data_IF_546052872871
#
_entry.id   IF_546052872871
#
_cell.length_a   1.000
_cell.length_b   1.000
_cell.length_c   1.000
_cell.angle_alpha   90.00
_cell.angle_beta   90.00
_cell.angle_gamma   90.00
#
_symmetry.space_group_name_H-M   'P 1'
#
loop_
_entity.id
_entity.type
_entity.pdbx_description
1 polymer ?
#
# COMPACT_ATOMS: atom_id res chain seq x y z
N UNK A 1 -80.98 52.18 -4.62
CA UNK A 1 -81.05 52.37 -3.42
C UNK A 1 -79.76 50.85 -3.00
N UNK A 2 -78.67 51.02 -3.56
CA UNK A 2 -78.04 50.60 -2.11
C UNK A 2 -76.65 50.02 -3.01
N UNK A 3 -75.25 50.65 -2.82
CA UNK A 3 -74.23 50.32 -3.32
C UNK A 3 -73.80 48.85 -2.44
N UNK A 4 -72.98 48.45 -3.59
CA UNK A 4 -72.46 46.73 -2.69
C UNK A 4 -70.58 47.66 -3.42
N UNK A 5 -69.90 47.49 -1.95
CA UNK A 5 -68.44 48.01 -2.22
C UNK A 5 -67.81 46.42 -2.50
N UNK A 6 -67.19 46.79 -3.28
CA UNK A 6 -66.04 45.44 -3.92
C UNK A 6 -65.12 45.33 -3.37
N UNK A 7 -64.40 44.54 -2.42
CA UNK A 7 -62.92 44.44 -1.58
C UNK A 7 -61.94 43.84 -1.98
N UNK A 8 -61.14 44.64 -2.71
CA UNK A 8 -59.93 44.58 -2.91
C UNK A 8 -58.93 43.65 -1.89
N UNK A 9 -58.71 41.75 -2.19
CA UNK A 9 -57.83 41.41 -1.70
C UNK A 9 -57.56 40.14 -2.54
N UNK A 10 -56.98 39.83 -3.10
CA UNK A 10 -56.02 38.48 -3.70
C UNK A 10 -54.80 38.99 -4.67
N UNK A 11 -53.91 39.50 -4.31
CA UNK A 11 -52.64 39.02 -4.65
C UNK A 11 -51.34 39.47 -4.13
N UNK A 12 -51.39 38.47 -3.12
CA UNK A 12 -49.91 38.23 -2.48
C UNK A 12 -49.55 36.99 -1.99
N UNK A 13 -49.58 35.86 -2.74
CA UNK A 13 -49.23 34.43 -2.13
C UNK A 13 -48.37 33.60 -3.64
N UNK A 14 -47.84 34.45 -4.59
CA UNK A 14 -47.23 33.53 -5.43
C UNK A 14 -45.46 33.98 -5.27
N UNK A 15 -45.30 34.57 -4.41
CA UNK A 15 -44.00 34.94 -4.63
C UNK A 15 -42.66 34.25 -3.59
N UNK A 16 -43.36 33.28 -2.60
CA UNK A 16 -42.35 32.77 -2.07
C UNK A 16 -41.69 31.37 -1.76
N UNK A 17 -42.41 29.93 -3.48
CA UNK A 17 -42.02 28.87 -3.67
C UNK A 17 -40.87 28.75 -4.31
N UNK A 18 -39.97 29.77 -4.62
CA UNK A 18 -38.82 29.61 -5.98
C UNK A 18 -37.44 30.00 -4.88
N UNK A 19 -37.50 30.68 -4.12
CA UNK A 19 -36.59 30.78 -3.46
C UNK A 19 -35.69 29.37 -2.61
N UNK A 20 -36.17 28.38 -2.27
CA UNK A 20 -35.76 27.30 -1.79
C UNK A 20 -35.19 26.20 -2.40
N UNK A 21 -34.83 25.79 -3.82
CA UNK A 21 -34.74 24.88 -4.64
C UNK A 21 -33.24 24.94 -5.41
N UNK A 22 -33.38 26.81 -5.04
CA UNK A 22 -31.63 26.71 -5.68
C UNK A 22 -30.53 26.60 -4.65
N UNK A 23 -30.44 26.52 -3.72
CA UNK A 23 -29.37 26.07 -2.54
C UNK A 23 -29.52 24.95 -1.66
N UNK A 24 -29.63 24.00 -2.67
CA UNK A 24 -29.49 22.81 -2.24
C UNK A 24 -28.67 21.83 -3.55
N UNK A 25 -28.48 22.65 -4.57
CA UNK A 25 -27.02 22.06 -5.47
C UNK A 25 -25.69 22.52 -5.14
N UNK A 26 -25.42 23.63 -4.33
CA UNK A 26 -23.99 23.81 -4.05
C UNK A 26 -23.45 23.16 -3.03
N UNK A 27 -24.04 22.22 -2.31
CA UNK A 27 -23.50 21.50 -1.39
C UNK A 27 -22.69 19.91 -2.00
N UNK A 28 -22.96 19.86 -3.23
CA UNK A 28 -22.41 18.52 -3.86
C UNK A 28 -20.52 18.77 -4.36
N UNK A 29 -20.20 19.94 -4.54
CA UNK A 29 -19.09 19.61 -5.16
C UNK A 29 -17.66 20.23 -3.86
N UNK A 30 -18.01 19.97 -2.61
CA UNK A 30 -16.72 20.35 -2.19
C UNK A 30 -15.64 18.90 -2.32
N UNK A 31 -14.92 18.64 -3.44
CA UNK A 31 -14.59 17.95 -4.44
C UNK A 31 -13.41 18.04 -3.08
N UNK A 32 -13.41 16.93 -2.63
CA UNK A 32 -11.83 16.49 -1.80
C UNK A 32 -10.34 17.12 -2.47
N UNK A 33 -10.28 17.70 -2.41
CA UNK A 33 -8.72 18.67 -2.54
C UNK A 33 -7.48 18.12 -1.73
N UNK A 34 -7.92 17.33 -1.01
CA UNK A 34 -6.89 16.63 -0.20
C UNK A 34 -5.59 16.41 -0.72
N UNK A 35 -4.52 17.02 -0.97
CA UNK A 35 -3.38 16.67 -1.68
C UNK A 35 -2.66 15.31 -1.04
N UNK A 36 -3.35 14.51 -1.85
CA UNK A 36 -2.91 12.93 -1.72
C UNK A 36 -1.33 13.02 -1.39
N UNK A 37 -1.24 12.50 0.73
CA UNK A 37 0.54 12.28 0.66
C UNK A 37 0.64 10.82 0.22
N UNK A 38 1.92 11.20 -0.75
CA UNK A 38 2.79 10.67 -1.46
C UNK A 38 3.10 8.63 -0.63
N UNK A 39 2.62 9.11 0.87
CA UNK A 39 2.55 7.91 1.31
C UNK A 39 1.14 6.95 1.09
N UNK A 40 -0.20 7.89 0.60
CA UNK A 40 -1.02 7.38 0.71
C UNK A 40 -1.10 6.52 -0.79
N UNK A 41 -1.66 5.31 -0.30
CA UNK A 41 -2.52 4.33 -1.66
C UNK A 41 -4.04 4.35 -1.73
N UNK A 42 -3.92 4.83 -3.17
CA UNK A 42 -5.13 5.64 -3.46
C UNK A 42 -6.37 4.58 -3.35
N UNK A 43 -7.33 4.45 -2.73
CA UNK A 43 -8.44 3.79 -2.57
C UNK A 43 -9.26 3.03 -3.90
N UNK A 44 -9.63 1.71 -3.86
CA UNK A 44 -10.10 0.70 -5.40
C UNK A 44 -11.05 1.93 -5.74
N UNK A 45 -12.11 2.49 -5.03
CA UNK A 45 -13.12 3.59 -6.26
C UNK A 45 -12.30 4.55 -7.04
N UNK A 46 -11.29 4.84 -6.75
CA UNK A 46 -10.10 5.61 -7.97
C UNK A 46 -9.85 5.07 -9.24
N UNK A 47 -10.19 3.69 -8.94
CA UNK A 47 -9.97 3.04 -10.46
C UNK A 47 -10.95 2.43 -11.23
N UNK A 48 -12.07 2.85 -10.87
CA UNK A 48 -13.56 2.34 -11.26
C UNK A 48 -13.58 3.24 -12.50
N UNK A 49 -13.49 4.36 -12.69
CA UNK A 49 -13.78 5.07 -13.88
C UNK A 49 -12.62 4.75 -14.92
N UNK A 50 -11.87 3.65 -14.74
CA UNK A 50 -10.77 2.98 -16.11
C UNK A 50 -11.78 1.79 -16.73
N UNK A 51 -12.31 2.26 -17.85
CA UNK A 51 -13.24 1.11 -18.50
C UNK A 51 -12.44 0.03 -19.20
N UNK A 52 -11.22 0.43 -20.07
CA UNK A 52 -10.56 -0.92 -20.21
C UNK A 52 -9.84 -1.43 -18.98
N UNK A 53 -10.30 -2.83 -18.98
CA UNK A 53 -9.88 -4.18 -17.88
C UNK A 53 -8.58 -4.02 -17.63
N UNK A 54 -7.78 -4.22 -18.72
CA UNK A 54 -6.10 -4.06 -19.10
C UNK A 54 -5.31 -3.27 -18.20
N UNK A 55 -5.87 -1.48 -18.87
CA UNK A 55 -5.75 -0.58 -17.98
C UNK A 55 -5.71 -0.45 -16.83
N UNK A 56 -7.25 -0.52 -16.41
CA UNK A 56 -7.20 -0.61 -14.91
C UNK A 56 -6.11 -1.94 -14.21
N UNK A 57 -6.32 -3.00 -14.92
CA UNK A 57 -4.94 -3.59 -14.13
C UNK A 57 -3.58 -3.34 -14.28
N UNK A 58 -3.22 -2.55 -15.18
CA UNK A 58 -2.33 -2.08 -14.71
C UNK A 58 -1.74 -0.88 -14.16
N UNK A 59 -3.01 0.38 -13.94
CA UNK A 59 -2.80 0.98 -13.15
C UNK A 59 -2.92 0.93 -11.57
N UNK A 60 -3.75 -0.38 -11.28
CA UNK A 60 -3.70 -1.67 -9.99
C UNK A 60 -2.50 -1.33 -9.75
N UNK A 61 -1.51 -2.10 -10.53
CA UNK A 61 -0.68 -2.49 -9.98
C UNK A 61 0.85 -1.98 -10.01
N UNK A 62 0.86 -0.55 -10.61
CA UNK A 62 1.28 0.87 -10.93
C UNK A 62 1.11 1.33 -8.72
N UNK A 63 -0.37 1.40 -8.53
CA UNK A 63 -0.32 1.53 -6.63
C UNK A 63 0.37 0.44 -5.91
N UNK A 64 0.67 -0.81 -6.35
CA UNK A 64 0.92 -2.03 -6.01
C UNK A 64 2.44 -1.36 -5.39
N UNK A 65 3.06 -1.08 -6.57
CA UNK A 65 4.62 -0.67 -6.96
C UNK A 65 4.74 0.18 -5.88
N UNK A 66 3.92 1.22 -5.59
CA UNK A 66 4.53 1.65 -4.35
C UNK A 66 4.90 1.16 -3.58
N UNK A 67 4.13 0.03 -2.66
CA UNK A 67 4.81 -1.13 -1.57
C UNK A 67 5.90 -1.99 -1.95
N UNK A 68 5.65 -2.43 -2.82
CA UNK A 68 6.95 -3.61 -3.10
C UNK A 68 8.09 -3.11 -3.72
N UNK A 69 8.24 -1.63 -4.04
CA UNK A 69 9.38 -0.91 -4.46
C UNK A 69 10.07 -0.28 -2.71
N UNK A 70 9.01 -0.18 -1.79
CA UNK A 70 9.68 0.86 -0.60
C UNK A 70 10.58 -0.09 0.04
N UNK A 71 11.17 0.66 0.40
CA UNK A 71 12.43 -0.14 1.31
C UNK A 71 11.86 -1.42 2.16
N UNK A 72 10.98 -1.27 2.91
CA UNK A 72 10.51 -2.33 3.95
C UNK A 72 10.26 -3.70 3.34
N UNK A 73 10.05 -3.66 1.74
CA UNK A 73 9.97 -4.61 0.99
C UNK A 73 11.32 -5.09 0.28
N UNK A 74 12.00 -3.73 -0.33
CA UNK A 74 13.11 -3.97 -0.64
C UNK A 74 14.16 -4.80 -0.26
N UNK A 75 14.28 -4.36 0.86
CA UNK A 75 15.41 -4.31 2.10
C UNK A 75 15.52 -5.95 2.14
N UNK A 76 14.83 -6.66 2.25
CA UNK A 76 13.99 -8.44 2.06
C UNK A 76 14.11 -8.78 0.76
N UNK A 77 14.39 -8.16 0.05
CA UNK A 77 14.15 -9.11 -1.46
C UNK A 77 15.64 -8.38 -2.65
N UNK A 78 16.62 -8.08 -1.95
CA UNK A 78 17.75 -7.88 -2.00
C UNK A 78 18.10 -9.05 -3.49
N UNK A 79 18.98 -8.17 -4.74
CA UNK A 79 19.54 -8.97 -5.60
C UNK A 79 21.21 -9.52 -5.20
N UNK A 80 21.62 -8.78 -3.80
CA UNK A 80 23.33 -9.69 -3.61
C UNK A 80 22.68 -10.83 -2.94
N UNK A 81 24.19 -11.27 -1.76
CA UNK A 81 23.96 -12.24 -1.25
C UNK A 81 23.99 -11.80 0.43
N UNK A 82 23.67 -10.29 0.48
CA UNK A 82 23.42 -9.69 1.87
C UNK A 82 21.91 -9.07 1.75
N UNK A 83 21.53 -8.98 3.36
CA UNK A 83 20.02 -7.63 3.26
C UNK A 83 20.30 -6.46 2.93
N UNK A 84 19.56 -5.84 2.79
CA UNK A 84 19.42 -4.32 2.50
C UNK A 84 19.15 -3.65 4.38
N UNK A 85 19.28 -2.53 4.79
CA UNK A 85 19.04 -2.04 5.74
C UNK A 85 18.57 -0.80 5.82
N UNK A 86 17.59 0.03 6.14
CA UNK A 86 17.53 1.43 6.24
C UNK A 86 16.43 2.09 5.23
N UNK A 87 16.58 3.08 5.30
CA UNK A 87 15.34 3.87 4.54
C UNK A 87 16.10 4.26 2.64
N UNK A 88 17.49 4.23 2.67
CA UNK A 88 18.39 4.79 1.83
C UNK A 88 18.95 3.19 1.40
N UNK A 89 18.50 2.02 2.31
CA UNK A 89 18.69 0.62 1.18
C UNK A 89 20.12 0.01 0.85
N UNK A 90 21.28 0.86 2.33
CA UNK A 90 22.49 0.72 2.40
C UNK A 90 22.51 -0.82 2.43
N UNK A 91 23.65 -1.94 2.13
CA UNK A 91 24.12 -2.86 2.88
C UNK A 91 24.02 -3.11 4.30
N UNK A 92 23.39 -4.35 5.00
CA UNK A 92 23.39 -4.76 6.54
C UNK A 92 24.73 -4.88 7.39
N UNK A 93 24.42 -4.15 7.93
CA UNK A 93 25.67 -3.78 9.26
C UNK A 93 24.94 -4.12 10.42
N UNK A 94 25.85 -5.45 11.07
CA UNK A 94 27.12 -6.27 10.47
C UNK A 94 26.60 -6.96 8.85
N UNK A 95 27.73 -6.92 7.79
CA UNK A 95 27.33 -7.25 6.92
C UNK A 95 27.51 -8.86 7.85
N UNK A 96 26.02 -9.31 6.87
CA UNK A 96 25.38 -10.82 7.31
C UNK A 96 25.14 -11.25 5.82
N UNK A 97 25.75 -12.48 5.40
CA UNK A 97 25.49 -12.68 4.02
C UNK A 97 24.35 -14.05 4.27
N UNK A 98 23.18 -13.88 3.43
CA UNK A 98 22.00 -14.34 3.28
C UNK A 98 21.75 -15.97 3.91
N UNK A 99 23.21 -16.94 3.56
CA UNK A 99 22.67 -18.52 3.89
C UNK A 99 22.15 -19.05 3.00
N UNK A 100 21.84 -20.22 2.88
CA UNK A 100 21.41 -21.17 1.92
C UNK A 100 19.74 -21.20 1.77
N UNK A 101 19.18 -20.88 3.41
CA UNK A 101 17.44 -20.74 3.43
C UNK A 101 17.23 -19.09 3.28
N UNK A 102 18.39 -18.47 3.09
CA UNK A 102 17.82 -16.56 3.54
C UNK A 102 17.80 -16.52 5.17
N UNK A 103 18.12 -17.06 5.79
CA UNK A 103 18.48 -17.10 7.36
C UNK A 103 19.90 -16.53 7.99
N UNK A 104 20.73 -16.38 6.70
CA UNK A 104 22.27 -16.31 7.55
C UNK A 104 22.95 -17.58 7.72
N UNK A 105 23.83 -17.41 8.03
CA UNK A 105 25.17 -18.46 8.17
C UNK A 105 25.73 -18.70 9.29
N UNK A 106 25.88 -19.88 9.69
CA UNK A 106 26.46 -20.46 11.08
C UNK A 106 27.45 -19.20 12.47
N UNK A 107 26.92 -18.93 13.03
CA UNK A 107 27.71 -18.09 13.66
C UNK A 107 27.17 -16.76 14.22
N UNK A 108 26.36 -16.16 12.60
CA UNK A 108 25.47 -15.19 12.26
C UNK A 108 24.30 -15.52 11.77
N UNK A 109 23.29 -16.18 12.32
CA UNK A 109 22.09 -16.08 11.98
C UNK A 109 21.06 -15.00 12.56
N UNK A 110 20.06 -14.91 11.42
CA UNK A 110 19.11 -13.69 11.38
C UNK A 110 19.05 -14.14 12.99
N UNK A 111 17.95 -14.56 13.54
CA UNK A 111 17.25 -15.05 14.87
C UNK A 111 18.31 -14.46 15.74
N UNK A 112 19.76 -14.47 15.89
CA UNK A 112 20.56 -13.99 17.03
C UNK A 112 20.75 -12.60 17.37
N UNK A 113 20.06 -11.96 15.82
CA UNK A 113 19.72 -10.20 16.67
C UNK A 113 18.15 -9.96 16.02
N UNK A 114 17.86 -10.73 15.56
CA UNK A 114 16.19 -10.26 14.93
C UNK A 114 15.21 -11.37 16.18
N UNK A 115 14.76 -11.00 17.10
CA UNK A 115 13.93 -11.97 17.76
C UNK A 115 12.66 -11.38 17.43
N UNK A 116 11.51 -12.27 18.31
CA UNK A 116 10.03 -12.31 18.27
C UNK A 116 9.67 -11.12 17.99
N UNK A 117 10.08 -9.85 18.40
CA UNK A 117 9.41 -8.66 18.20
C UNK A 117 10.66 -7.45 17.91
N UNK A 118 9.88 -5.91 16.89
CA UNK A 118 11.20 -4.89 17.77
C UNK A 118 11.22 -4.67 18.86
N UNK A 119 12.65 -4.19 18.91
CA UNK A 119 12.97 -4.24 20.55
C UNK A 119 13.67 -2.70 20.30
N UNK A 120 13.73 -1.64 20.94
CA UNK A 120 14.66 -0.31 21.30
C UNK A 120 15.95 -0.93 22.12
N UNK A 121 17.26 -0.68 21.58
CA UNK A 121 18.43 -0.57 21.99
C UNK A 121 18.55 0.73 22.90
N UNK A 122 18.42 0.84 24.42
CA UNK A 122 18.33 1.89 25.19
C UNK A 122 20.37 2.40 25.35
N UNK A 123 20.26 3.74 24.96
CA UNK A 123 21.80 4.59 25.20
C UNK A 123 22.53 4.49 23.74
N UNK A 124 21.57 4.35 22.71
CA UNK A 124 22.33 4.28 21.81
C UNK A 124 21.85 5.35 20.80
N UNK A 125 22.34 6.14 20.44
CA UNK A 125 21.97 7.55 19.20
C UNK A 125 21.46 6.94 17.53
N UNK A 126 22.76 5.94 17.16
CA UNK A 126 22.47 5.49 16.21
C UNK A 126 21.78 4.78 15.47
N UNK A 127 21.38 3.88 16.78
CA UNK A 127 20.56 2.15 16.66
C UNK A 127 18.80 2.79 17.25
N UNK A 128 17.65 3.25 16.15
CA UNK A 128 16.62 3.32 17.19
C UNK A 128 15.63 1.93 17.11
N UNK A 129 15.84 1.22 16.60
CA UNK A 129 15.14 -0.10 17.12
C UNK A 129 16.02 -1.45 16.25
N UNK A 130 15.75 -2.18 16.80
CA UNK A 130 16.28 -3.81 15.74
C UNK A 130 14.55 -4.42 15.60
N UNK A 131 14.51 -4.59 13.80
CA UNK A 131 13.70 -5.54 13.55
C UNK A 131 13.53 -6.79 14.24
N UNK A 132 12.62 -7.21 14.38
CA UNK A 132 12.59 -8.40 14.88
C UNK A 132 10.73 -9.17 14.32
N UNK A 133 10.87 -10.38 14.25
CA UNK A 133 9.73 -11.31 14.13
C UNK A 133 9.67 -12.70 14.07
N UNK A 134 9.22 -13.72 14.51
CA UNK A 134 9.45 -14.68 14.65
C UNK A 134 10.16 -15.96 13.42
N UNK A 135 9.76 -15.53 12.51
CA UNK A 135 10.18 -15.45 10.92
C UNK A 135 10.89 -14.87 10.58
N UNK A 136 11.51 -13.87 10.76
CA UNK A 136 12.72 -13.26 9.74
C UNK A 136 14.15 -13.84 8.96
N UNK A 137 13.51 -13.70 8.20
CA UNK A 137 14.54 -14.26 7.21
C UNK A 137 14.14 -13.07 5.88
N UNK A 138 15.32 -13.76 4.93
CA UNK A 138 15.26 -13.05 3.20
C UNK A 138 14.53 -14.01 2.62
N UNK A 139 14.06 -12.71 1.77
CA UNK A 139 13.30 -13.82 0.51
C UNK A 139 14.04 -14.55 -0.33
N UNK A 140 14.22 -15.57 -1.29
CA UNK A 140 14.54 -16.35 -1.52
C UNK A 140 15.23 -15.86 -2.90
N UNK A 141 16.69 -15.97 -2.85
CA UNK A 141 17.72 -15.10 -4.83
C UNK A 141 16.55 -14.99 -5.73
N UNK A 142 15.86 -16.25 -6.31
CA UNK A 142 15.17 -16.22 -7.50
C UNK A 142 13.93 -15.09 -7.46
N UNK A 143 13.55 -14.76 -5.75
CA UNK A 143 12.49 -13.58 -5.73
C UNK A 143 12.94 -12.25 -5.02
N UNK A 144 14.14 -11.73 -5.91
CA UNK A 144 14.70 -10.67 -5.75
C UNK A 144 14.54 -9.62 -6.71
N UNK A 145 13.98 -8.38 -5.80
CA UNK A 145 13.35 -7.41 -6.53
C UNK A 145 14.12 -6.22 -6.85
N UNK A 146 15.14 -5.95 -6.11
CA UNK A 146 16.39 -5.00 -6.41
C UNK A 146 16.77 -4.89 -7.76
N UNK A 147 16.82 -3.97 -8.08
CA UNK A 147 17.51 -3.45 -9.82
C UNK A 147 16.46 -3.98 -10.70
N UNK A 148 15.03 -4.93 -10.27
CA UNK A 148 14.23 -4.16 -11.47
C UNK A 148 12.87 -3.49 -11.55
N UNK A 149 12.60 -3.57 -12.55
CA UNK A 149 11.41 -2.36 -13.09
C UNK A 149 10.53 -2.56 -12.29
N UNK A 150 9.29 -2.07 -12.19
CA UNK A 150 8.19 -2.48 -12.04
C UNK A 150 7.25 -3.71 -12.44
N UNK A 151 7.64 -3.55 -14.09
CA UNK A 151 6.97 -4.15 -14.84
C UNK A 151 7.66 -5.45 -14.90
N UNK A 152 9.07 -5.94 -14.61
CA UNK A 152 9.93 -6.43 -13.66
C UNK A 152 9.18 -7.58 -12.87
N UNK A 153 9.13 -6.66 -12.08
CA UNK A 153 8.56 -6.98 -10.09
C UNK A 153 7.26 -7.73 -10.48
N UNK A 154 6.04 -7.42 -10.93
CA UNK A 154 5.32 -8.04 -11.78
C UNK A 154 4.79 -9.09 -12.64
N UNK A 155 5.72 -9.24 -13.47
CA UNK A 155 5.82 -10.47 -14.16
C UNK A 155 6.64 -11.44 -13.36
N UNK A 156 7.50 -11.34 -12.68
CA UNK A 156 8.08 -12.06 -11.88
C UNK A 156 7.05 -13.37 -10.25
N UNK A 157 6.39 -11.82 -9.97
CA UNK A 157 5.20 -12.45 -8.94
C UNK A 157 3.77 -13.22 -9.85
N UNK A 158 4.30 -13.26 -10.64
CA UNK A 158 3.14 -13.92 -11.76
C UNK A 158 3.79 -15.32 -12.31
N UNK A 159 5.13 -15.24 -11.92
CA UNK A 159 5.97 -16.98 -12.14
C UNK A 159 5.91 -17.60 -11.10
N UNK A 160 5.87 -18.61 -11.24
CA UNK A 160 5.73 -19.49 -9.83
C UNK A 160 7.43 -20.03 -9.91
N UNK A 161 8.05 -19.95 -10.66
CA UNK A 161 9.62 -20.80 -10.64
C UNK A 161 10.41 -19.48 -10.06
N UNK A 162 10.00 -17.86 -9.59
CA UNK A 162 10.58 -16.89 -9.29
C UNK A 162 9.71 -16.28 -8.43
N UNK A 163 8.52 -16.75 -7.83
CA UNK A 163 8.11 -16.11 -6.15
C UNK A 163 7.70 -17.31 -5.41
N UNK A 164 8.57 -18.03 -5.51
CA UNK A 164 8.57 -18.90 -4.18
C UNK A 164 7.28 -19.69 -4.21
N UNK A 165 6.85 -20.60 -5.81
CA UNK A 165 5.67 -21.99 -5.90
C UNK A 165 4.16 -20.86 -5.88
N UNK A 166 4.35 -19.66 -5.65
CA UNK A 166 2.63 -19.27 -5.14
C UNK A 166 1.83 -19.07 -6.49
N UNK A 167 0.84 -19.70 -6.79
CA UNK A 167 -0.19 -19.08 -7.46
C UNK A 167 -0.67 -17.69 -7.21
N UNK A 168 -1.68 -16.67 -7.65
CA UNK A 168 -1.72 -15.54 -7.65
C UNK A 168 -2.37 -15.55 -6.31
N UNK A 169 -3.65 -16.81 -5.82
CA UNK A 169 -3.99 -16.56 -4.98
C UNK A 169 -3.44 -17.00 -3.63
N UNK A 170 -2.70 -17.56 -3.43
CA UNK A 170 -1.37 -17.78 -2.25
C UNK A 170 -0.40 -16.21 -2.32
N UNK A 171 -0.68 -15.93 -3.48
CA UNK A 171 0.45 -14.44 -3.48
C UNK A 171 -0.77 -13.53 -2.61
N UNK A 172 -1.56 -12.91 -3.09
CA UNK A 172 -2.64 -12.29 -2.03
C UNK A 172 -2.79 -12.52 -0.89
N UNK A 173 -3.01 -14.11 -0.46
CA UNK A 173 -2.83 -14.73 1.04
C UNK A 173 -1.49 -13.65 1.64
N UNK A 174 -0.53 -14.10 0.88
CA UNK A 174 0.59 -13.39 1.54
C UNK A 174 0.98 -12.05 1.50
N UNK A 175 0.61 -11.35 0.71
CA UNK A 175 0.06 -9.57 0.80
C UNK A 175 -0.54 -8.89 1.70
N UNK A 176 -1.53 -9.97 1.89
CA UNK A 176 -2.84 -9.20 2.59
C UNK A 176 -3.09 -9.91 3.78
N UNK A 177 -2.70 -11.18 4.68
CA UNK A 177 -2.01 -11.41 5.75
C UNK A 177 -1.05 -12.32 6.31
N UNK A 178 -0.02 -12.02 5.69
CA UNK A 178 1.27 -12.56 6.22
C UNK A 178 1.72 -11.85 7.10
N UNK A 179 2.36 -12.03 8.31
CA UNK A 179 2.69 -11.55 9.83
C UNK A 179 4.23 -10.76 9.17
N UNK A 180 4.96 -11.69 8.46
CA UNK A 180 6.12 -11.39 8.23
C UNK A 180 5.87 -9.66 7.37
N UNK A 181 5.22 -9.62 6.69
CA UNK A 181 4.39 -8.83 5.39
C UNK A 181 4.33 -7.60 6.64
N UNK A 182 3.29 -7.88 7.38
CA UNK A 182 2.52 -6.60 7.85
C UNK A 182 3.60 -6.07 8.85
N UNK A 183 4.63 -6.51 9.20
CA UNK A 183 5.96 -5.98 9.84
C UNK A 183 6.43 -4.47 9.03
N UNK A 184 5.97 -4.44 7.31
CA UNK A 184 6.26 -3.28 6.57
C UNK A 184 5.80 -1.66 7.12
N UNK A 185 4.59 -1.79 7.54
CA UNK A 185 3.59 -1.15 8.25
C UNK A 185 4.02 -0.82 9.78
N UNK A 186 4.51 -1.99 10.52
CA UNK A 186 5.05 -1.83 12.57
C UNK A 186 6.62 -1.73 11.94
N UNK A 187 7.39 -1.10 11.39
CA UNK A 187 8.80 -1.75 11.24
C UNK A 187 9.74 -1.08 12.53
N UNK A 188 9.16 -0.21 13.58
CA UNK A 188 9.56 0.18 14.77
C UNK A 188 10.54 1.56 14.94
N UNK A 189 10.70 2.02 15.46
CA UNK A 189 11.36 3.37 15.83
C UNK A 189 12.24 3.84 14.75
N UNK A 190 12.27 5.00 14.44
CA UNK A 190 12.80 5.52 12.93
C UNK A 190 12.91 4.91 11.76
N UNK A 191 11.97 3.96 11.45
CA UNK A 191 11.68 3.39 10.08
C UNK A 191 10.39 4.06 9.68
N UNK A 192 10.71 4.43 8.42
CA UNK A 192 9.38 5.18 7.68
C UNK A 192 8.44 3.71 7.41
N UNK A 193 7.14 3.55 7.59
CA UNK A 193 6.32 2.55 7.31
C UNK A 193 5.78 2.75 6.03
N UNK A 194 5.66 1.66 5.18
CA UNK A 194 5.18 1.18 4.06
C UNK A 194 4.08 2.12 3.62
N UNK A 195 4.02 2.37 2.62
CA UNK A 195 2.63 3.20 2.45
C UNK A 195 1.02 2.73 2.48
N UNK A 196 -0.28 3.36 2.89
CA UNK A 196 -1.30 2.99 3.13
C UNK A 196 -1.31 1.60 4.44
N UNK A 197 -1.74 0.83 4.05
CA UNK A 197 -1.80 -0.56 4.92
C UNK A 197 -1.89 -1.94 4.12
N UNK A 198 -1.48 -2.28 4.86
CA UNK A 198 -1.36 -4.23 4.60
C UNK A 198 -2.61 -4.69 4.20
N UNK A 199 -3.77 -4.20 4.21
CA UNK A 199 -5.15 -4.47 4.18
C UNK A 199 -5.35 -4.12 3.12
N UNK A 200 -5.29 -2.43 2.82
CA UNK A 200 -5.16 -1.84 1.06
C UNK A 200 -4.19 -2.84 0.75
N UNK A 201 -2.96 -2.85 0.64
CA UNK A 201 -2.02 -4.20 -0.29
C UNK A 201 -2.70 -4.72 -0.84
N UNK A 202 -3.86 -5.70 0.10
CA UNK A 202 -4.00 -7.04 -0.04
C UNK A 202 -5.52 -6.26 -1.07
N UNK A 203 -6.42 -5.39 -0.83
CA UNK A 203 -7.55 -5.01 -1.46
C UNK A 203 -6.81 -5.00 -2.99
N UNK A 204 -6.04 -4.08 -3.18
CA UNK A 204 -5.41 -3.98 -4.46
C UNK A 204 -4.86 -5.02 -5.39
N UNK A 205 -4.59 -6.00 -4.50
CA UNK A 205 -3.96 -7.32 -5.39
C UNK A 205 -4.50 -8.24 -5.72
N UNK A 206 -6.14 -8.55 -4.60
CA UNK A 206 -7.60 -9.03 -5.08
C UNK A 206 -7.72 -8.39 -6.39
N UNK A 207 -7.94 -6.89 -6.42
CA UNK A 207 -8.60 -6.33 -7.53
C UNK A 207 -7.44 -5.95 -8.88
N UNK A 208 -6.59 -6.11 -8.50
CA UNK A 208 -5.21 -6.55 -9.79
C UNK A 208 -5.53 -8.08 -10.28
N UNK A 209 -6.24 -8.72 -9.32
CA UNK A 209 -6.00 -10.27 -9.77
C UNK A 209 -7.75 -10.37 -10.70
N UNK A 210 -8.21 -9.92 -10.13
CA UNK A 210 -9.66 -10.08 -10.71
C UNK A 210 -9.88 -9.51 -11.98
N UNK A 211 -9.32 -7.83 -12.55
CA UNK A 211 -8.34 -7.23 -13.78
C UNK A 211 -7.86 -8.20 -14.61
N UNK A 212 -7.37 -9.05 -14.31
CA UNK A 212 -6.48 -10.02 -15.08
C UNK A 212 -4.96 -9.73 -15.11
N UNK A 213 -4.79 -9.35 -14.09
CA UNK A 213 -3.13 -9.52 -13.26
C UNK A 213 -2.36 -8.72 -14.47
N UNK A 214 -2.76 -7.92 -15.66
CA UNK A 214 -1.71 -7.33 -16.13
C UNK A 214 -0.60 -6.39 -16.01
N UNK A 215 0.40 -6.52 -15.98
CA UNK A 215 1.95 -5.70 -15.88
C UNK A 215 1.98 -4.43 -17.06
N UNK A 216 2.34 -3.23 -15.96
CA UNK A 216 2.55 -2.14 -16.98
C UNK A 216 3.68 -2.21 -17.66
#
# INVERSE_FOLDING_TARGET
MRMAAFGVLDSLAAAAAVGVLAASAAVAQIQDTRTSNPRDLRPLASFSGISDQAERSRALFNEIAKVVTHPRCMNCHPAGNHPLQGDDRHEHLPPVPRGDAGLGVAGLNCATCHTERNFTLVGTATYKSIPGHPRWQLAPMEMAWEGKSVSQICQQLKDPARNGGRTLALLHEHFAKDDLVAWGWAPGEGREPAPGSQQQLGELAQAWIDSGAQCP
#
